data_IF_893389427365
#
_entry.id   IF_893389427365
#
_cell.length_a   1.000
_cell.length_b   1.000
_cell.length_c   1.000
_cell.angle_alpha   90.00
_cell.angle_beta   90.00
_cell.angle_gamma   90.00
#
_symmetry.space_group_name_H-M   'P 1'
#
loop_
_entity.id
_entity.type
_entity.pdbx_description
1 polymer ?
#
# COMPACT_ATOMS: atom_id res chain seq x y z
N UNK A 1 16.33 23.06 -20.74
CA UNK A 1 15.36 22.39 -20.00
C UNK A 1 15.83 21.54 -19.40
N UNK A 2 16.10 20.33 -19.34
CA UNK A 2 16.53 19.42 -18.67
C UNK A 2 17.84 19.90 -17.47
N UNK A 3 18.96 20.36 -18.16
CA UNK A 3 20.19 21.03 -17.18
C UNK A 3 19.76 22.01 -16.61
N UNK A 4 18.84 22.61 -16.90
CA UNK A 4 18.05 23.89 -15.76
C UNK A 4 17.46 22.96 -14.51
N UNK A 5 16.81 22.04 -14.56
CA UNK A 5 15.75 21.40 -13.83
C UNK A 5 17.11 20.34 -12.55
N UNK A 6 18.00 19.63 -13.49
CA UNK A 6 19.16 19.07 -12.66
C UNK A 6 19.90 19.96 -11.92
N UNK A 7 19.98 21.22 -12.67
CA UNK A 7 21.07 22.26 -11.67
C UNK A 7 19.81 22.95 -10.61
N UNK A 8 18.62 23.01 -10.80
CA UNK A 8 18.02 23.40 -9.61
C UNK A 8 18.06 22.74 -8.52
N UNK A 9 17.95 21.57 -8.72
CA UNK A 9 18.21 20.15 -8.30
C UNK A 9 19.02 20.55 -7.21
N UNK A 10 20.16 20.06 -7.51
CA UNK A 10 21.56 20.05 -7.26
C UNK A 10 22.05 21.45 -6.57
N UNK A 11 21.60 22.77 -6.84
CA UNK A 11 22.12 24.18 -5.90
C UNK A 11 21.38 24.04 -4.26
N UNK A 12 20.69 23.57 -4.58
CA UNK A 12 19.91 23.52 -2.56
C UNK A 12 21.20 22.83 -2.19
N UNK A 13 21.89 22.01 -1.93
CA UNK A 13 23.55 21.86 -1.11
C UNK A 13 24.29 22.51 -0.72
N UNK A 14 24.48 23.89 -1.22
CA UNK A 14 25.16 25.14 -1.15
C UNK A 14 24.73 26.05 -0.59
N UNK A 15 23.88 26.61 -0.19
CA UNK A 15 23.07 28.11 -0.08
C UNK A 15 23.00 28.26 1.56
N UNK A 16 23.00 29.24 1.80
CA UNK A 16 23.32 29.97 3.31
C UNK A 16 21.63 30.18 3.48
N UNK A 17 21.44 30.46 4.89
CA UNK A 17 19.93 30.61 5.36
C UNK A 17 19.02 31.30 4.96
N UNK A 18 19.44 32.47 4.73
CA UNK A 18 18.66 33.69 4.08
C UNK A 18 18.06 33.50 2.79
N UNK A 19 18.78 32.30 1.85
CA UNK A 19 18.05 31.70 0.48
C UNK A 19 17.31 31.06 0.57
N UNK A 20 16.95 30.08 1.68
CA UNK A 20 16.11 28.77 1.73
C UNK A 20 14.65 29.08 0.94
N UNK A 21 14.21 30.21 1.31
CA UNK A 21 12.36 30.43 0.86
C UNK A 21 12.14 30.33 -0.58
N UNK A 22 13.45 31.02 -1.39
CA UNK A 22 13.35 30.96 -3.12
C UNK A 22 13.59 29.74 -3.70
N UNK A 23 14.54 28.75 -2.91
CA UNK A 23 14.73 27.92 -3.49
C UNK A 23 14.53 26.89 -2.78
N UNK A 24 13.55 26.92 -2.39
CA UNK A 24 12.32 25.99 -1.73
C UNK A 24 11.26 25.96 -2.90
N UNK A 25 10.87 27.16 -3.19
CA UNK A 25 9.98 27.59 -4.27
C UNK A 25 10.27 26.83 -5.88
N UNK A 26 11.87 27.01 -6.17
CA UNK A 26 12.62 26.57 -7.47
C UNK A 26 12.20 25.02 -7.48
N UNK A 27 12.69 24.38 -6.04
CA UNK A 27 12.39 23.10 -6.19
C UNK A 27 11.10 22.36 -6.25
N UNK A 28 9.96 23.02 -5.56
CA UNK A 28 8.79 22.83 -5.90
C UNK A 28 8.12 23.23 -7.42
N UNK A 29 8.24 24.51 -8.02
CA UNK A 29 8.13 24.20 -9.33
C UNK A 29 9.10 23.04 -10.37
N UNK A 30 10.01 22.93 -9.83
CA UNK A 30 10.86 21.75 -10.78
C UNK A 30 10.47 20.69 -10.79
N UNK A 31 10.46 20.47 -8.97
CA UNK A 31 9.27 18.68 -9.04
C UNK A 31 8.00 18.85 -9.59
N UNK A 32 7.11 19.72 -9.91
CA UNK A 32 5.72 19.74 -10.63
C UNK A 32 6.30 19.79 -11.77
N UNK A 33 6.86 20.10 -12.59
CA UNK A 33 7.11 20.09 -14.31
C UNK A 33 7.91 18.67 -14.32
N UNK A 34 8.92 18.14 -13.15
CA UNK A 34 9.05 16.80 -13.38
C UNK A 34 8.11 15.88 -13.42
N UNK A 35 7.22 15.81 -12.46
CA UNK A 35 5.76 14.73 -12.13
C UNK A 35 5.20 14.98 -14.10
N UNK A 36 4.84 15.87 -14.49
CA UNK A 36 4.05 15.99 -15.99
C UNK A 36 5.08 15.23 -16.54
N UNK A 37 6.55 15.43 -16.41
CA UNK A 37 6.84 14.98 -17.18
C UNK A 37 7.43 13.46 -17.26
N UNK A 38 7.22 13.01 -16.17
CA UNK A 38 7.55 11.53 -16.33
C UNK A 38 6.46 10.47 -16.57
N UNK A 39 5.41 11.20 -16.91
CA UNK A 39 4.64 9.82 -17.33
C UNK A 39 5.06 9.83 -18.68
N UNK A 40 5.50 10.74 -19.80
CA UNK A 40 6.16 10.81 -20.97
C UNK A 40 7.45 10.24 -21.41
N UNK A 41 8.45 10.06 -20.26
CA UNK A 41 9.80 9.57 -20.15
C UNK A 41 9.84 8.21 -20.98
N UNK A 42 10.75 8.03 -22.13
CA UNK A 42 10.59 7.10 -23.04
C UNK A 42 11.51 6.18 -23.02
N UNK A 43 11.63 4.62 -23.14
CA UNK A 43 12.77 3.57 -22.72
C UNK A 43 14.00 4.43 -23.35
N UNK A 44 14.64 5.58 -24.21
CA UNK A 44 16.12 6.21 -24.53
C UNK A 44 16.44 6.82 -23.38
N UNK A 45 15.95 7.28 -22.78
CA UNK A 45 15.62 8.97 -22.09
C UNK A 45 16.07 8.20 -20.65
N UNK A 46 14.96 7.33 -19.98
CA UNK A 46 15.67 6.83 -18.56
C UNK A 46 16.63 6.32 -18.21
N UNK A 47 17.23 5.92 -19.00
CA UNK A 47 18.92 5.24 -18.83
C UNK A 47 19.79 6.08 -18.52
N UNK A 48 19.70 7.28 -18.95
CA UNK A 48 20.26 8.32 -19.08
C UNK A 48 20.03 9.60 -18.26
N UNK A 49 18.75 9.46 -17.73
CA UNK A 49 18.20 10.72 -16.55
C UNK A 49 18.39 10.29 -15.56
N UNK A 50 17.98 9.14 -15.36
CA UNK A 50 18.10 8.09 -13.88
C UNK A 50 19.28 8.31 -13.20
N UNK A 51 20.47 7.97 -13.63
CA UNK A 51 21.61 8.47 -12.70
C UNK A 51 21.53 10.05 -12.37
N UNK A 52 21.83 10.53 -13.18
CA UNK A 52 21.40 12.25 -12.75
C UNK A 52 20.50 12.77 -12.14
N UNK A 53 19.39 12.31 -12.04
CA UNK A 53 18.26 12.64 -11.02
C UNK A 53 17.59 11.76 -9.80
N UNK A 54 18.10 10.67 -10.10
CA UNK A 54 18.46 9.98 -8.52
C UNK A 54 18.72 10.39 -7.65
N UNK A 55 20.09 11.16 -7.77
CA UNK A 55 20.88 11.38 -6.45
C UNK A 55 20.48 12.70 -5.53
N UNK A 56 19.66 13.46 -7.00
CA UNK A 56 18.79 14.69 -6.37
C UNK A 56 17.19 14.29 -6.01
N UNK A 57 16.62 13.70 -6.59
CA UNK A 57 15.50 12.71 -5.77
C UNK A 57 15.70 12.25 -4.00
N UNK A 58 16.69 11.18 -3.86
CA UNK A 58 17.01 10.81 -2.97
C UNK A 58 17.19 12.02 -2.17
N UNK A 59 18.27 12.95 -2.16
CA UNK A 59 18.50 13.95 -1.54
C UNK A 59 17.48 14.82 -0.79
N UNK A 60 16.25 14.92 -1.69
CA UNK A 60 15.23 15.70 -1.51
C UNK A 60 14.27 14.79 -0.18
N UNK A 61 13.70 13.22 -0.86
CA UNK A 61 13.15 11.94 0.26
C UNK A 61 14.25 11.86 1.66
N UNK A 62 15.14 12.28 1.24
CA UNK A 62 16.02 11.99 2.84
C UNK A 62 16.34 12.83 3.93
N UNK A 63 15.76 13.89 3.50
CA UNK A 63 15.98 15.51 4.43
C UNK A 63 14.50 15.96 4.61
N UNK A 64 14.11 15.53 5.77
CA UNK A 64 12.80 15.53 6.64
C UNK A 64 13.41 17.36 6.93
N UNK A 65 14.11 17.56 7.38
CA UNK A 65 14.44 18.74 8.28
C UNK A 65 14.42 19.80 7.24
N UNK A 66 14.50 19.50 5.64
CA UNK A 66 14.55 20.75 4.80
C UNK A 66 13.62 20.59 3.99
N UNK A 67 12.97 19.67 4.01
CA UNK A 67 11.30 19.35 2.52
C UNK A 67 10.81 19.38 3.55
N UNK A 68 9.58 19.52 3.38
CA UNK A 68 7.68 18.95 3.47
C UNK A 68 7.85 17.45 2.75
N UNK A 69 6.90 17.19 3.89
CA UNK A 69 6.26 15.62 3.61
C UNK A 69 5.96 15.92 1.92
N UNK A 70 4.64 17.13 1.76
CA UNK A 70 4.18 16.78 0.21
C UNK A 70 5.24 16.83 -0.55
N UNK A 71 6.39 17.67 -0.56
CA UNK A 71 7.57 17.47 -1.74
C UNK A 71 8.02 16.52 -1.85
N UNK A 72 8.39 15.72 -0.63
CA UNK A 72 8.96 14.51 -0.18
C UNK A 72 8.36 13.26 -1.25
N UNK A 73 7.00 13.62 -1.30
CA UNK A 73 5.91 12.35 -1.83
C UNK A 73 5.91 12.71 -3.42
N UNK A 74 6.07 13.87 -3.19
CA UNK A 74 6.21 13.84 -5.19
C UNK A 74 7.48 13.59 -5.69
N UNK A 75 8.64 13.85 -5.03
CA UNK A 75 9.74 13.45 -5.26
C UNK A 75 9.86 11.68 -5.06
N UNK A 76 9.22 10.79 -4.68
CA UNK A 76 9.33 9.25 -4.27
C UNK A 76 8.38 8.86 -5.70
N UNK A 77 7.08 10.47 -5.86
CA UNK A 77 6.04 9.67 -7.33
C UNK A 77 6.97 9.80 -8.13
N UNK A 78 7.92 10.98 -8.83
CA UNK A 78 8.57 10.77 -9.64
C UNK A 78 9.70 9.22 -9.75
N UNK A 79 10.23 8.63 -8.15
CA UNK A 79 10.77 8.04 -8.62
C UNK A 79 10.36 6.15 -8.78
N UNK A 80 8.60 6.78 -8.55
CA UNK A 80 7.89 5.64 -8.84
C UNK A 80 7.79 5.46 -10.78
N UNK A 81 7.89 5.97 -11.31
CA UNK A 81 7.05 6.24 -12.41
C UNK A 81 8.42 6.06 -12.82
N UNK A 82 9.73 6.53 -12.72
CA UNK A 82 10.89 6.08 -13.12
C UNK A 82 11.48 4.20 -12.88
N UNK A 83 11.23 4.11 -11.49
CA UNK A 83 11.10 2.60 -11.31
C UNK A 83 9.74 1.59 -12.79
N UNK A 84 9.09 1.37 -12.59
CA UNK A 84 7.81 1.28 -13.34
C UNK A 84 8.14 1.26 -14.90
N UNK A 85 8.95 2.23 -16.00
CA UNK A 85 9.41 2.71 -16.81
C UNK A 85 10.64 1.35 -17.00
N UNK A 86 11.74 1.36 -15.91
CA UNK A 86 12.52 0.56 -15.92
C UNK A 86 12.06 -0.55 -15.89
N UNK A 87 11.02 -0.98 -14.64
CA UNK A 87 10.92 -2.29 -15.61
C UNK A 87 9.76 -3.06 -16.79
N UNK A 88 9.09 -2.01 -17.48
CA UNK A 88 9.05 -2.03 -18.24
C UNK A 88 9.94 -2.09 -19.98
N UNK A 89 11.22 -1.74 -19.76
CA UNK A 89 12.57 -1.99 -20.34
C UNK A 89 12.40 -3.95 -20.79
N UNK A 90 12.61 -3.90 -22.10
CA UNK A 90 12.85 -5.33 -22.47
C UNK A 90 14.34 -5.27 -23.21
N UNK A 91 14.55 -6.25 -23.87
CA UNK A 91 15.65 -6.84 -24.89
C UNK A 91 17.06 -5.67 -24.32
N UNK A 92 17.79 -4.61 -25.12
CA UNK A 92 18.79 -4.48 -25.29
C UNK A 92 19.30 -3.30 -24.31
N UNK A 93 18.75 -3.21 -23.58
CA UNK A 93 18.68 -2.29 -22.34
C UNK A 93 18.56 -3.00 -21.09
N UNK A 94 18.26 -4.12 -21.19
CA UNK A 94 17.82 -5.39 -19.98
C UNK A 94 18.88 -5.42 -18.35
N UNK A 95 20.59 -5.18 -19.50
CA UNK A 95 21.90 -5.03 -18.49
C UNK A 95 22.16 -3.78 -17.57
N UNK A 96 21.63 -2.41 -18.55
CA UNK A 96 22.05 -1.37 -17.86
C UNK A 96 20.75 -1.09 -16.83
N UNK A 97 19.22 -1.57 -17.57
CA UNK A 97 18.63 -1.12 -15.90
C UNK A 97 18.78 -2.09 -14.68
N UNK A 98 19.15 -3.24 -15.17
CA UNK A 98 19.39 -3.97 -13.21
C UNK A 98 20.61 -2.77 -12.81
N UNK A 99 21.71 -2.77 -13.55
CA UNK A 99 22.84 -2.36 -12.95
C UNK A 99 22.14 -0.90 -12.68
N UNK A 100 21.16 0.26 -12.56
CA UNK A 100 20.63 1.37 -12.40
C UNK A 100 19.93 0.89 -11.16
N UNK A 101 19.29 -0.38 -11.28
CA UNK A 101 18.16 -0.72 -10.12
C UNK A 101 18.96 -0.74 -9.03
N UNK A 102 20.02 -1.94 -9.37
CA UNK A 102 21.11 -2.14 -8.33
C UNK A 102 21.90 -1.18 -7.28
N UNK A 103 21.99 0.08 -8.11
CA UNK A 103 22.48 1.29 -7.78
C UNK A 103 21.93 1.93 -6.46
N UNK A 104 20.34 2.07 -7.06
CA UNK A 104 19.04 2.61 -6.28
C UNK A 104 18.60 2.04 -5.37
N UNK A 105 18.84 0.84 -5.36
CA UNK A 105 17.97 -0.40 -4.63
C UNK A 105 18.96 -0.07 -2.94
N UNK A 106 19.70 0.17 -2.93
CA UNK A 106 20.01 0.24 -1.16
C UNK A 106 19.38 1.58 -0.86
N UNK A 107 19.78 2.71 -1.24
CA UNK A 107 19.32 4.03 -0.55
C UNK A 107 17.97 4.10 -0.77
N UNK A 108 17.34 3.26 -1.50
CA UNK A 108 15.88 2.93 -1.46
C UNK A 108 15.17 2.23 -0.21
N UNK A 109 15.39 0.97 -0.26
CA UNK A 109 15.33 0.31 0.81
C UNK A 109 15.30 0.86 2.19
N UNK A 110 16.32 1.65 2.88
CA UNK A 110 17.05 2.45 3.58
C UNK A 110 15.60 3.36 3.76
N UNK A 111 15.46 4.14 3.08
CA UNK A 111 14.52 5.33 2.78
C UNK A 111 13.16 4.58 3.54
N UNK A 112 12.48 4.09 2.69
CA UNK A 112 11.54 2.41 2.60
C UNK A 112 11.20 2.24 4.20
N UNK A 113 12.32 1.88 4.54
CA UNK A 113 12.07 0.96 6.09
C UNK A 113 11.86 2.30 6.90
N UNK A 114 12.70 3.37 6.96
CA UNK A 114 12.50 4.80 7.68
C UNK A 114 11.27 5.32 7.25
N UNK A 115 10.82 5.11 6.46
CA UNK A 115 9.28 6.20 6.32
C UNK A 115 7.99 4.71 6.74
N UNK A 116 8.25 4.11 6.47
CA UNK A 116 7.03 2.60 7.07
C UNK A 116 7.00 2.86 8.50
N UNK A 117 8.22 2.97 9.15
CA UNK A 117 8.40 2.53 10.68
C UNK A 117 7.93 4.01 11.14
N UNK A 118 7.49 4.98 10.80
CA UNK A 118 6.40 6.04 11.18
C UNK A 118 4.84 5.01 11.75
N UNK A 119 4.39 5.24 12.35
CA UNK A 119 3.08 4.91 12.71
C UNK A 119 1.82 5.75 11.92
N UNK A 120 0.82 5.18 11.07
CA UNK A 120 -0.15 5.88 10.89
C UNK A 120 -0.90 6.25 12.13
N UNK A 121 -1.09 7.91 12.52
CA UNK A 121 -2.05 7.99 14.03
C UNK A 121 -3.26 8.22 14.07
N UNK A 122 -3.56 9.16 12.88
CA UNK A 122 -4.64 9.42 12.66
C UNK A 122 -5.17 9.72 11.46
N UNK A 123 -6.89 10.24 10.93
CA UNK A 123 -7.29 10.13 9.38
C UNK A 123 -6.53 11.11 9.02
N UNK A 124 -5.54 12.02 9.42
CA UNK A 124 -5.26 12.94 8.41
C UNK A 124 -4.23 12.53 7.02
N UNK A 125 -4.64 12.59 6.08
CA UNK A 125 -3.80 12.49 4.87
C UNK A 125 -1.96 12.25 4.80
N UNK A 126 -1.50 13.59 5.45
CA UNK A 126 -0.16 14.22 5.80
C UNK A 126 0.56 12.65 6.65
N UNK A 127 -0.72 11.77 7.40
CA UNK A 127 0.16 10.99 7.94
C UNK A 127 0.79 9.89 7.16
N UNK A 128 -0.30 9.73 5.98
CA UNK A 128 0.32 8.22 4.99
C UNK A 128 0.79 8.67 3.53
N UNK A 129 0.58 9.97 3.27
CA UNK A 129 0.69 10.37 1.74
C UNK A 129 2.31 9.78 1.64
N UNK A 130 3.47 10.13 2.51
CA UNK A 130 4.23 9.33 2.51
C UNK A 130 4.66 7.61 1.92
N UNK A 131 4.15 6.89 3.13
CA UNK A 131 3.84 5.81 3.16
C UNK A 131 3.72 5.15 1.65
N UNK A 132 2.37 5.66 1.15
CA UNK A 132 1.60 5.18 0.17
C UNK A 132 2.05 5.37 -1.20
N UNK A 133 3.32 6.36 -1.02
CA UNK A 133 4.09 6.48 -1.87
C UNK A 133 5.05 5.28 -2.01
N UNK A 134 5.62 5.09 -0.95
CA UNK A 134 6.21 4.01 -0.89
C UNK A 134 5.97 2.39 -1.42
N UNK A 135 4.77 2.39 -0.85
CA UNK A 135 4.38 1.01 -0.96
C UNK A 135 3.86 0.95 -2.68
N UNK A 136 3.12 1.92 -3.07
CA UNK A 136 3.46 1.90 -5.07
C UNK A 136 5.17 1.75 -5.35
N UNK A 137 5.73 2.35 -4.82
CA UNK A 137 7.84 1.89 -5.25
C UNK A 137 7.32 0.65 -4.80
N UNK A 138 7.35 -0.05 -3.71
CA UNK A 138 7.57 -1.41 -3.50
C UNK A 138 6.70 -2.75 -4.38
N UNK A 139 5.58 -2.42 -4.69
CA UNK A 139 4.74 -3.06 -5.26
C UNK A 139 5.52 -2.84 -7.18
N UNK A 140 5.88 -2.45 -7.51
CA UNK A 140 6.26 -1.97 -8.90
C UNK A 140 7.58 -2.35 -8.69
N UNK A 141 8.21 -2.46 -7.50
CA UNK A 141 9.65 -3.26 -7.31
C UNK A 141 9.64 -4.46 -7.05
N UNK A 142 8.68 -4.73 -6.47
CA UNK A 142 8.50 -6.73 -6.90
C UNK A 142 7.86 -7.12 -7.68
N UNK A 143 6.89 -6.40 -8.30
CA UNK A 143 6.41 -6.77 -9.96
C UNK A 143 7.12 -6.84 -10.72
N UNK A 144 8.06 -5.96 -11.20
CA UNK A 144 8.91 -5.70 -12.30
C UNK A 144 10.40 -6.09 -12.17
N UNK A 145 10.74 -6.64 -10.34
CA UNK A 145 11.73 -6.95 -10.28
C UNK A 145 11.61 -8.85 -9.40
N UNK A 146 11.09 -9.99 -9.81
CA UNK A 146 10.77 -10.50 -9.15
C UNK A 146 12.00 -11.36 -8.57
N UNK A 147 13.01 -10.78 -8.74
CA UNK A 147 14.65 -11.79 -8.20
C UNK A 147 15.25 -10.54 -7.73
N UNK A 148 14.40 -9.45 -7.07
CA UNK A 148 15.41 -8.88 -5.96
C UNK A 148 15.97 -9.77 -4.80
N UNK A 149 17.06 -9.18 -4.22
CA UNK A 149 17.63 -10.00 -3.45
C UNK A 149 16.98 -9.99 -2.27
N UNK A 150 16.19 -11.07 -1.42
CA UNK A 150 15.45 -11.48 -0.50
C UNK A 150 15.87 -10.72 1.12
N UNK A 151 16.97 -10.51 1.04
CA UNK A 151 17.32 -9.51 2.10
C UNK A 151 17.18 -8.19 2.00
N UNK A 152 16.73 -7.60 1.11
CA UNK A 152 16.30 -6.29 0.79
C UNK A 152 15.10 -6.09 1.12
N UNK A 153 14.23 -6.87 0.30
CA UNK A 153 12.63 -7.04 1.10
C UNK A 153 12.48 -7.44 2.50
N UNK A 154 12.93 -8.06 2.86
CA UNK A 154 12.98 -8.50 4.06
C UNK A 154 13.27 -7.47 5.38
N UNK A 155 13.97 -6.62 4.58
CA UNK A 155 14.38 -5.28 5.42
C UNK A 155 13.19 -4.21 5.75
N UNK A 156 12.20 -4.53 4.98
CA UNK A 156 11.12 -3.75 4.58
C UNK A 156 10.20 -4.47 5.41
N UNK A 157 10.05 -5.50 5.32
CA UNK A 157 8.46 -6.60 5.68
C UNK A 157 8.09 -6.08 6.96
N UNK A 158 8.90 -6.07 8.28
CA UNK A 158 8.71 -5.38 9.62
C UNK A 158 8.10 -3.96 9.70
N UNK A 159 8.48 -3.38 8.67
CA UNK A 159 8.31 -2.08 8.93
C UNK A 159 6.43 -2.00 8.05
N UNK A 160 6.56 -2.97 6.79
CA UNK A 160 5.28 -2.96 6.28
C UNK A 160 4.03 -3.14 7.16
N UNK A 161 5.21 -4.71 8.10
CA UNK A 161 3.76 -5.07 8.72
C UNK A 161 3.20 -4.11 9.95
N UNK A 162 3.98 -3.20 10.54
CA UNK A 162 4.02 -2.10 11.61
C UNK A 162 2.56 -1.31 10.50
N UNK A 163 2.77 -0.66 9.52
CA UNK A 163 2.34 -0.17 8.80
C UNK A 163 0.38 -0.57 8.61
N UNK A 164 0.89 -1.64 7.85
CA UNK A 164 -0.88 -2.39 8.20
C UNK A 164 -1.50 -2.34 9.78
N UNK A 165 -0.87 -2.88 10.76
CA UNK A 165 -1.35 -2.83 12.28
C UNK A 165 -1.70 -1.37 12.73
N UNK A 166 -0.94 -0.49 12.39
CA UNK A 166 -1.19 0.71 12.86
C UNK A 166 -2.31 1.46 12.08
N UNK A 167 -2.32 1.11 10.37
CA UNK A 167 -3.55 2.20 9.89
C UNK A 167 -4.85 1.27 9.69
N UNK A 168 -4.70 -0.23 10.16
CA UNK A 168 -5.78 -0.85 10.50
C UNK A 168 -6.86 -0.07 11.54
N UNK A 169 -5.91 0.59 12.82
CA UNK A 169 -6.82 0.96 13.91
C UNK A 169 -7.24 2.78 13.69
N UNK A 170 -6.80 3.08 13.03
CA UNK A 170 -7.26 4.11 11.99
C UNK A 170 -8.34 4.08 11.04
N UNK A 171 -8.14 3.35 10.74
CA UNK A 171 -9.72 3.11 9.23
C UNK A 171 -10.35 2.20 10.37
N UNK A 172 -10.47 1.11 11.47
CA UNK A 172 -11.67 0.84 12.56
C UNK A 172 -12.39 2.14 13.45
N UNK A 173 -11.65 2.90 12.85
CA UNK A 173 -12.30 3.86 14.23
C UNK A 173 -12.56 5.21 13.72
N UNK A 174 -12.12 5.46 11.80
CA UNK A 174 -12.59 6.79 11.33
C UNK A 174 -13.26 5.84 9.95
N UNK A 175 -13.16 5.04 9.33
CA UNK A 175 -14.40 4.49 8.23
C UNK A 175 -15.18 3.56 8.82
N UNK A 176 -14.87 2.42 9.54
CA UNK A 176 -15.60 1.65 10.07
C UNK A 176 -16.46 1.80 11.01
N UNK A 177 -16.38 2.40 12.30
CA UNK A 177 -16.81 3.43 13.08
C UNK A 177 -17.08 4.72 13.03
N UNK A 178 -17.13 4.92 11.57
CA UNK A 178 -17.30 6.36 11.69
C UNK A 178 -18.52 7.11 12.40
N UNK A 179 -18.82 8.40 12.50
CA UNK A 179 -19.76 9.39 12.81
C UNK A 179 -20.56 9.76 11.47
N UNK A 180 -21.00 10.05 11.47
CA UNK A 180 -22.38 10.11 10.22
C UNK A 180 -21.94 11.70 9.45
N UNK A 181 -21.19 12.15 10.42
CA UNK A 181 -20.46 14.07 9.82
C UNK A 181 -19.15 13.86 9.49
N UNK A 182 -18.74 12.87 9.48
CA UNK A 182 -17.01 12.85 9.65
C UNK A 182 -16.94 12.74 7.54
N UNK A 183 -15.82 14.13 7.65
CA UNK A 183 -15.57 14.16 5.98
C UNK A 183 -14.26 13.44 5.84
N UNK A 184 -14.42 11.94 5.41
CA UNK A 184 -13.17 11.05 4.79
C UNK A 184 -12.20 11.79 4.15
N UNK A 185 -12.30 12.32 3.26
CA UNK A 185 -11.93 12.54 2.09
C UNK A 185 -11.06 13.97 1.63
N UNK A 186 -9.76 13.48 1.84
CA UNK A 186 -8.54 14.52 1.64
C UNK A 186 -8.45 14.92 0.03
N UNK A 187 -7.61 16.22 -0.04
CA UNK A 187 -7.21 16.50 -1.51
C UNK A 187 -6.07 16.82 -1.24
N UNK A 188 -5.16 16.52 -2.11
CA UNK A 188 -3.59 17.34 -2.52
C UNK A 188 -3.72 18.78 -2.97
N UNK A 189 -2.38 19.16 -3.34
CA UNK A 189 -2.60 20.90 -3.94
C UNK A 189 -3.13 20.76 -5.19
N UNK A 190 -2.80 19.47 -5.98
CA UNK A 190 -3.44 19.92 -7.55
C UNK A 190 -4.32 18.77 -7.86
N UNK A 191 -5.43 18.38 -6.97
CA UNK A 191 -6.50 18.00 -6.54
C UNK A 191 -6.83 16.52 -6.85
N UNK A 192 -5.65 15.62 -5.98
CA UNK A 192 -5.58 14.15 -6.15
C UNK A 192 -5.89 14.00 -5.20
N UNK A 193 -7.69 13.13 -4.98
CA UNK A 193 -7.52 12.42 -3.59
C UNK A 193 -6.28 11.46 -3.01
N UNK A 194 -6.70 12.28 -1.51
CA UNK A 194 -5.84 11.66 -0.79
C UNK A 194 -6.96 10.28 0.29
N UNK A 195 -7.61 9.52 0.15
CA UNK A 195 -8.30 8.54 0.84
C UNK A 195 -7.65 7.61 1.96
N UNK A 196 -8.20 7.35 2.93
CA UNK A 196 -7.58 6.35 3.61
C UNK A 196 -7.57 5.28 3.26
N UNK A 197 -8.76 4.74 2.72
CA UNK A 197 -9.37 3.64 1.43
C UNK A 197 -8.43 3.16 0.37
N UNK A 198 -8.21 4.04 -0.25
CA UNK A 198 -7.16 4.06 -1.12
C UNK A 198 -5.65 3.66 -0.78
N UNK A 199 -5.67 4.10 0.35
CA UNK A 199 -4.53 3.55 1.33
C UNK A 199 -4.42 2.25 2.07
N UNK A 200 -5.48 1.79 2.47
CA UNK A 200 -5.51 0.46 2.73
C UNK A 200 -5.41 -0.68 1.13
N UNK A 201 -6.02 -0.35 0.10
CA UNK A 201 -6.38 -0.96 -1.13
C UNK A 201 -4.80 -1.18 -1.23
N UNK A 202 -3.98 -0.03 -1.34
CA UNK A 202 -2.68 -0.22 -1.96
C UNK A 202 -2.01 -1.48 -0.74
N UNK A 203 -2.04 -1.10 0.45
CA UNK A 203 -1.68 -2.42 1.18
C UNK A 203 -1.48 -3.61 0.72
N UNK A 204 -3.11 -3.94 0.54
CA UNK A 204 -3.55 -5.12 -0.03
C UNK A 204 -3.22 -5.64 -1.33
N UNK A 205 -2.82 -4.74 -2.23
CA UNK A 205 -2.31 -4.96 -3.60
C UNK A 205 -0.67 -5.22 -3.26
N UNK A 206 -0.46 -4.95 -2.62
CA UNK A 206 1.23 -4.98 -2.41
C UNK A 206 1.35 -6.62 -1.31
N UNK A 207 0.45 -6.71 0.25
CA UNK A 207 0.55 -7.93 0.07
C UNK A 207 0.45 -9.09 -0.81
N UNK A 208 -0.93 -9.08 -1.29
CA UNK A 208 -1.03 -9.59 -2.63
C UNK A 208 -0.03 -10.16 -3.60
N UNK A 209 1.16 -9.13 -3.75
CA UNK A 209 1.78 -9.49 -4.91
C UNK A 209 3.38 -10.36 -3.78
N UNK A 210 3.13 -9.85 -2.77
CA UNK A 210 4.02 -10.60 -1.98
C UNK A 210 3.91 -12.14 -1.60
N UNK A 211 2.55 -12.07 -1.27
CA UNK A 211 2.18 -13.79 -1.10
C UNK A 211 2.16 -14.35 -2.51
N UNK A 212 1.88 -13.78 -3.41
CA UNK A 212 1.92 -14.61 -5.17
C UNK A 212 3.64 -14.93 -5.10
N UNK A 213 4.64 -14.12 -4.59
CA UNK A 213 6.49 -14.45 -4.65
C UNK A 213 6.67 -15.38 -3.74
N UNK A 214 6.83 -16.18 -4.72
CA UNK A 214 7.51 -18.22 -3.94
C UNK A 214 8.53 -17.77 -3.03
N UNK A 215 9.45 -16.56 -3.35
CA UNK A 215 10.39 -16.51 -2.27
C UNK A 215 9.86 -16.02 -1.28
N UNK A 216 9.38 -14.42 -1.34
CA UNK A 216 8.64 -14.17 -0.41
C UNK A 216 7.79 -14.82 0.83
N UNK A 217 6.64 -15.40 0.05
CA UNK A 217 5.92 -16.16 0.37
C UNK A 217 6.79 -16.62 2.13
N UNK A 218 7.70 -17.92 1.17
CA UNK A 218 8.46 -18.63 2.23
C UNK A 218 8.87 -17.68 3.48
N UNK A 219 9.28 -16.12 3.00
CA UNK A 219 9.54 -15.35 4.69
C UNK A 219 8.52 -15.14 5.44
N UNK A 220 7.05 -14.99 4.95
CA UNK A 220 5.96 -14.44 5.70
C UNK A 220 5.33 -15.51 6.22
N UNK A 221 5.60 -16.64 5.51
CA UNK A 221 5.29 -18.05 6.11
C UNK A 221 4.42 -18.48 7.55
N UNK A 222 5.36 -17.72 8.77
CA UNK A 222 5.11 -17.76 9.87
C UNK A 222 4.36 -16.96 10.21
N UNK A 223 3.70 -15.77 9.41
CA UNK A 223 2.66 -14.81 9.91
C UNK A 223 1.24 -14.94 9.36
N UNK A 224 1.70 -15.92 8.18
CA UNK A 224 -0.03 -15.67 7.70
C UNK A 224 -1.25 -15.59 8.06
N UNK A 225 -1.63 -16.44 9.44
CA UNK A 225 -2.64 -16.58 10.01
C UNK A 225 -3.15 -14.77 10.94
N UNK A 226 -1.86 -14.53 11.10
CA UNK A 226 -2.11 -13.15 11.66
C UNK A 226 -2.43 -12.12 10.26
N UNK A 227 -2.17 -11.89 9.52
CA UNK A 227 -2.36 -11.64 8.16
C UNK A 227 -3.60 -11.53 7.60
N UNK A 228 -4.29 -13.20 7.96
CA UNK A 228 -5.45 -13.47 7.33
C UNK A 228 -6.39 -12.74 8.20
N UNK A 229 -6.02 -12.59 10.08
CA UNK A 229 -6.81 -12.07 10.87
C UNK A 229 -7.18 -10.19 10.47
N UNK A 230 -6.25 -9.77 10.70
CA UNK A 230 -6.34 -8.70 9.70
C UNK A 230 -7.16 -8.36 8.52
N UNK A 231 -6.75 -9.08 7.67
CA UNK A 231 -7.52 -8.64 6.31
C UNK A 231 -9.03 -8.81 6.49
N UNK A 232 -9.27 -10.02 7.49
CA UNK A 232 -11.02 -9.91 7.71
C UNK A 232 -11.16 -9.12 8.16
N UNK A 233 -10.52 -8.30 9.21
CA UNK A 233 -11.19 -6.92 10.36
C UNK A 233 -11.06 -6.17 9.22
N UNK A 234 -10.61 -6.21 8.75
CA UNK A 234 -10.86 -4.66 7.11
C UNK A 234 -12.01 -5.16 6.22
N UNK A 235 -12.61 -5.99 6.16
CA UNK A 235 -13.28 -6.38 5.33
C UNK A 235 -14.74 -6.05 5.63
N UNK A 236 -14.78 -5.51 7.30
CA UNK A 236 -16.23 -5.08 8.17
C UNK A 236 -16.83 -3.86 7.43
N UNK A 237 -18.15 -3.89 7.07
CA UNK A 237 -18.75 -2.99 6.27
C UNK A 237 -19.22 -1.55 7.48
N UNK A 238 -18.44 -0.61 6.67
CA UNK A 238 -18.75 0.50 6.99
C UNK A 238 -19.44 1.29 7.19
N UNK A 239 -19.76 1.92 8.15
CA UNK A 239 -20.97 3.21 8.40
C UNK A 239 -21.26 3.46 7.01
N UNK A 240 -20.95 4.23 6.30
CA UNK A 240 -21.41 4.72 5.16
C UNK A 240 -21.94 3.76 4.13
N UNK A 241 -21.10 2.55 4.36
CA UNK A 241 -22.05 1.41 3.66
C UNK A 241 -23.58 1.05 4.08
N UNK A 242 -23.31 0.87 5.07
CA UNK A 242 -24.58 0.47 5.96
C UNK A 242 -25.88 1.57 5.61
N UNK A 243 -25.35 2.76 5.83
CA UNK A 243 -26.78 4.04 5.51
C UNK A 243 -26.81 4.29 3.33
N UNK A 244 -26.10 3.66 3.07
CA UNK A 244 -25.58 3.91 1.45
C UNK A 244 -26.70 2.52 1.11
N UNK A 245 -26.34 1.09 1.32
CA UNK A 245 -27.17 0.06 1.30
C UNK A 245 -28.36 -0.02 1.89
N UNK A 246 -28.54 0.76 2.85
CA UNK A 246 -30.11 0.87 3.88
C UNK A 246 -31.29 1.34 2.89
N UNK A 247 -30.56 2.47 1.45
CA UNK A 247 -31.08 3.87 1.24
C UNK A 247 -31.52 3.01 -0.30
N UNK A 248 -30.43 2.14 -1.03
CA UNK A 248 -30.72 2.05 -2.27
C UNK A 248 -29.58 0.37 -2.10
N UNK A 249 -30.61 -0.65 -2.77
CA UNK A 249 -30.20 -1.73 -2.51
C UNK A 249 -29.77 -2.44 -4.45
N UNK A 250 -29.64 -1.32 -4.84
CA UNK A 250 -28.98 -1.15 -6.51
C UNK A 250 -27.49 -1.25 -6.06
N UNK A 251 -27.64 -0.16 -5.01
CA UNK A 251 -25.92 0.26 -4.80
C UNK A 251 -25.24 -1.03 -3.88
N UNK A 252 -25.88 -1.27 -3.18
CA UNK A 252 -25.44 -2.63 -2.41
C UNK A 252 -24.60 -3.50 -3.38
N UNK A 253 -26.10 -4.02 -4.61
CA UNK A 253 -25.60 -5.10 -5.81
C UNK A 253 -24.45 -4.47 -6.56
N UNK A 254 -24.36 -3.14 -6.81
CA UNK A 254 -22.74 -2.76 -7.27
C UNK A 254 -21.84 -2.76 -7.03
N UNK A 255 -22.25 -2.31 -5.55
CA UNK A 255 -20.47 -2.62 -4.35
C UNK A 255 -19.52 -3.51 -4.04
N UNK A 256 -20.78 -4.79 -4.19
CA UNK A 256 -20.89 -6.54 -3.83
C UNK A 256 -20.26 -7.02 -4.76
N UNK A 257 -20.14 -6.70 -5.97
CA UNK A 257 -19.54 -6.79 -7.08
C UNK A 257 -17.68 -6.93 -7.47
N UNK A 258 -17.29 -7.76 -7.82
CA UNK A 258 -15.89 -8.45 -7.96
C UNK A 258 -14.70 -7.23 -8.45
N UNK A 259 -15.62 -6.75 -9.17
CA UNK A 259 -15.09 -5.18 -9.88
C UNK A 259 -14.64 -4.11 -9.51
N UNK A 260 -15.54 -4.41 -7.81
CA UNK A 260 -15.74 -2.48 -7.30
C UNK A 260 -14.14 -2.53 -6.51
N UNK A 261 -13.70 -1.51 -6.70
CA UNK A 261 -12.69 -0.81 -5.77
C UNK A 261 -12.90 -0.78 -4.63
N UNK A 262 -12.88 -1.67 -3.54
CA UNK A 262 -12.42 -1.36 -1.83
C UNK A 262 -11.90 -2.25 -1.30
N UNK A 263 -11.63 -2.18 -0.11
CA UNK A 263 -11.25 -2.92 0.84
C UNK A 263 -11.69 -4.48 1.14
N UNK A 264 -13.10 -4.41 1.09
CA UNK A 264 -13.91 -5.63 0.94
C UNK A 264 -13.25 -6.43 -0.16
N UNK A 265 -13.60 -6.39 -1.49
CA UNK A 265 -12.77 -6.85 -2.53
C UNK A 265 -11.04 -7.26 -2.58
N UNK A 266 -10.14 -5.99 -2.29
CA UNK A 266 -8.82 -6.67 -2.18
C UNK A 266 -8.53 -7.46 -1.64
N UNK A 267 -9.21 -7.30 -0.15
CA UNK A 267 -9.06 -8.40 1.00
C UNK A 267 -9.17 -9.34 0.37
N UNK A 268 -10.47 -9.78 -0.17
CA UNK A 268 -10.83 -11.19 -0.89
C UNK A 268 -10.04 -11.64 -1.94
N UNK A 269 -9.00 -10.70 -2.80
CA UNK A 269 -7.93 -11.55 -3.77
C UNK A 269 -6.75 -11.30 -2.68
N UNK A 270 -6.61 -10.58 -1.43
CA UNK A 270 -5.05 -11.23 -0.64
C UNK A 270 -6.09 -12.85 0.00
N UNK A 271 -7.07 -12.78 0.24
CA UNK A 271 -7.09 -14.20 0.98
C UNK A 271 -7.50 -15.66 0.30
N UNK A 272 -7.29 -15.03 -1.06
CA UNK A 272 -7.51 -15.97 -2.31
C UNK A 272 -5.93 -16.44 -2.81
N UNK A 273 -5.22 -15.48 -2.81
CA UNK A 273 -3.80 -15.81 -3.16
C UNK A 273 -2.93 -16.70 -1.86
N UNK A 274 -3.18 -16.24 -0.68
CA UNK A 274 -3.19 -17.52 0.38
C UNK A 274 -3.11 -18.63 0.04
N UNK A 275 -4.27 -18.54 -0.24
CA UNK A 275 -5.14 -20.00 -0.31
C UNK A 275 -3.99 -20.76 -1.74
N UNK A 276 -3.57 -19.87 -2.70
CA UNK A 276 -3.11 -20.52 -3.76
C UNK A 276 -1.73 -20.55 -3.71
N UNK A 277 -0.95 -19.86 -2.51
CA UNK A 277 0.30 -19.73 -2.20
C UNK A 277 0.68 -20.57 -1.37
N UNK A 278 -0.26 -21.19 -0.20
CA UNK A 278 0.18 -21.88 1.10
C UNK A 278 -0.80 -23.25 0.68
N UNK A 279 -1.77 -23.35 -0.30
CA UNK A 279 -2.94 -24.82 -0.25
C UNK A 279 -3.32 -24.74 1.29
N UNK A 280 -3.47 -26.09 1.63
CA UNK A 280 -4.41 -26.19 3.08
C UNK A 280 -4.04 -26.00 4.07
N UNK A 281 -2.57 -25.23 3.90
CA UNK A 281 -2.09 -24.65 5.23
C UNK A 281 -2.34 -22.67 5.12
N UNK A 282 -2.54 -22.06 4.03
CA UNK A 282 -3.33 -21.25 3.67
C UNK A 282 -4.96 -20.97 4.19
N UNK A 283 -5.51 -22.28 4.06
CA UNK A 283 -7.02 -22.98 4.36
C UNK A 283 -7.14 -22.95 5.92
N UNK A 284 -6.78 -23.61 6.33
CA UNK A 284 -6.29 -23.59 7.80
C UNK A 284 -5.81 -21.89 8.53
N UNK A 285 -5.26 -21.78 7.92
CA UNK A 285 -4.90 -20.23 8.16
C UNK A 285 -5.91 -19.30 8.39
N UNK A 286 -6.57 -18.87 7.10
CA UNK A 286 -7.71 -18.21 7.64
C UNK A 286 -8.91 -19.03 8.12
N UNK A 287 -9.42 -19.65 8.37
CA UNK A 287 -10.54 -20.56 9.38
C UNK A 287 -9.91 -20.83 10.79
N UNK A 288 -8.74 -20.32 10.85
CA UNK A 288 -8.21 -20.13 12.38
C UNK A 288 -8.46 -18.73 12.59
N UNK A 289 -8.25 -17.75 11.88
CA UNK A 289 -8.32 -16.45 12.09
C UNK A 289 -10.20 -16.39 12.09
N UNK A 290 -10.88 -16.65 11.07
CA UNK A 290 -12.11 -16.68 11.38
C UNK A 290 -12.75 -16.89 12.91
N UNK A 291 -12.28 -18.22 13.46
CA UNK A 291 -12.81 -18.36 14.58
C UNK A 291 -12.38 -17.54 15.62
N UNK A 292 -10.84 -16.86 15.49
CA UNK A 292 -10.67 -15.84 15.81
C UNK A 292 -11.72 -14.55 16.15
N UNK A 293 -11.90 -14.66 15.23
CA UNK A 293 -13.14 -13.17 14.88
C UNK A 293 -14.26 -13.17 15.34
N UNK A 294 -14.72 -14.90 14.97
CA UNK A 294 -16.36 -14.86 15.83
C UNK A 294 -15.92 -15.02 16.94
N UNK A 295 -14.57 -15.09 17.89
CA UNK A 295 -14.94 -15.46 19.19
C UNK A 295 -14.87 -14.02 19.84
N UNK A 296 -14.13 -13.13 19.12
CA UNK A 296 -14.15 -11.65 19.42
C UNK A 296 -15.19 -11.09 19.36
N UNK A 297 -16.23 -11.37 18.28
CA UNK A 297 -17.50 -10.84 17.59
C UNK A 297 -18.48 -11.04 18.94
N UNK A 298 -18.61 -12.58 19.11
CA UNK A 298 -18.88 -13.05 20.53
C UNK A 298 -18.55 -12.29 22.01
N UNK A 299 -17.14 -11.75 22.49
CA UNK A 299 -17.48 -10.96 23.42
C UNK A 299 -18.03 -9.79 23.58
N UNK A 300 -17.78 -9.01 22.20
CA UNK A 300 -18.57 -7.77 22.29
C UNK A 300 -19.70 -7.74 22.43
N UNK A 301 -20.32 -8.49 21.80
CA UNK A 301 -21.95 -8.84 21.79
C UNK A 301 -21.99 -9.16 23.20
N UNK A 302 -21.20 -10.11 24.19
CA UNK A 302 -21.71 -10.18 25.65
C UNK A 302 -21.34 -8.70 26.27
N UNK A 303 -20.43 -8.15 26.12
CA UNK A 303 -20.32 -7.08 26.26
C UNK A 303 -21.40 -5.80 26.00
N UNK A 304 -22.51 -6.22 25.19
CA UNK A 304 -23.57 -5.04 25.00
C UNK A 304 -22.79 -4.13 24.07
N UNK A 305 -22.15 -4.16 23.28
CA UNK A 305 -21.71 -3.52 22.17
C UNK A 305 -22.37 -3.43 20.78
N UNK A 306 -23.03 -2.38 20.71
CA UNK A 306 -24.04 -2.10 19.16
C UNK A 306 -23.32 -3.06 17.54
N UNK A 307 -22.03 -2.94 17.49
CA UNK A 307 -21.53 -3.12 16.52
C UNK A 307 -20.92 -4.49 16.19
N UNK A 308 -20.92 -5.39 17.43
CA UNK A 308 -20.68 -6.73 17.29
C UNK A 308 -21.06 -7.55 15.81
N UNK A 309 -21.84 -7.09 15.36
CA UNK A 309 -22.11 -8.33 14.39
C UNK A 309 -21.15 -7.92 12.64
N UNK A 310 -20.35 -6.83 12.78
CA UNK A 310 -19.82 -6.39 12.00
C UNK A 310 -18.47 -7.18 11.63
N UNK A 311 -17.66 -7.61 12.51
CA UNK A 311 -16.54 -8.43 12.56
C UNK A 311 -17.45 -10.14 12.07
N UNK A 312 -18.40 -10.41 12.63
CA UNK A 312 -18.87 -11.64 12.30
C UNK A 312 -19.81 -12.00 11.21
N UNK A 313 -20.09 -10.63 10.34
CA UNK A 313 -20.75 -10.46 9.20
C UNK A 313 -19.05 -10.36 8.19
N UNK A 314 -18.22 -9.96 7.97
CA UNK A 314 -16.80 -9.40 7.99
C UNK A 314 -16.22 -11.37 7.83
N UNK A 315 -16.47 -12.04 8.74
CA UNK A 315 -16.06 -13.36 9.15
C UNK A 315 -16.97 -14.47 8.27
N UNK A 316 -17.83 -14.10 7.94
CA UNK A 316 -18.83 -15.19 6.97
C UNK A 316 -18.76 -14.00 5.26
N UNK A 317 -18.49 -13.15 5.25
CA UNK A 317 -18.20 -12.69 3.68
C UNK A 317 -16.87 -13.12 3.37
N UNK A 318 -15.40 -13.16 4.32
CA UNK A 318 -14.26 -13.84 4.05
C UNK A 318 -14.64 -15.59 3.56
N UNK A 319 -14.86 -16.11 4.53
CA UNK A 319 -15.58 -17.69 4.17
C UNK A 319 -16.19 -18.20 2.71
N UNK A 320 -17.07 -17.20 2.57
CA UNK A 320 -17.77 -16.99 1.58
C UNK A 320 -17.25 -16.31 0.19
N UNK A 321 -16.37 -16.01 0.37
CA UNK A 321 -15.33 -15.74 -0.86
C UNK A 321 -14.67 -16.94 -1.42
N UNK A 322 -14.02 -17.55 -0.56
CA UNK A 322 -13.48 -18.68 -0.88
C UNK A 322 -14.24 -20.12 -0.66
N UNK A 323 -15.27 -19.56 -0.77
CA UNK A 323 -16.19 -21.16 -0.93
C UNK A 323 -16.12 -21.76 -1.76
N UNK A 324 -15.54 -22.06 -2.98
CA UNK A 324 -15.25 -22.52 -4.08
C UNK A 324 -13.53 -23.64 -3.26
N UNK A 325 -12.74 -23.37 -3.20
CA UNK A 325 -11.71 -23.65 -2.41
C UNK A 325 -11.50 -24.42 -1.59
N UNK A 326 -12.72 -24.01 -0.12
CA UNK A 326 -13.32 -24.33 1.13
C UNK A 326 -14.00 -25.72 0.28
N UNK A 327 -14.77 -26.03 -0.58
CA UNK A 327 -15.72 -26.91 -0.82
C UNK A 327 -14.65 -28.25 -1.28
N UNK A 328 -13.80 -27.64 -1.96
CA UNK A 328 -12.67 -28.41 -2.96
C UNK A 328 -12.33 -29.16 -1.33
N UNK A 329 -11.73 -28.48 -0.50
CA UNK A 329 -10.68 -29.01 0.63
C UNK A 329 -11.56 -30.12 1.53
N UNK A 330 -12.81 -29.88 1.29
CA UNK A 330 -14.13 -30.52 2.43
C UNK A 330 -14.39 -32.00 1.65
N UNK A 331 -13.34 -32.81 1.52
CA UNK A 331 -13.89 -33.58 1.84
C UNK A 331 -13.83 -34.38 2.79
N UNK A 332 -13.43 -33.41 4.07
CA UNK A 332 -13.17 -33.38 5.52
C UNK A 332 -13.67 -32.33 6.45
N UNK A 333 -14.25 -31.31 6.58
CA UNK A 333 -14.28 -29.95 7.39
C UNK A 333 -15.65 -29.41 7.07
N UNK A 334 -16.86 -30.30 7.58
CA UNK A 334 -18.48 -29.90 7.51
C UNK A 334 -18.54 -29.74 9.32
N UNK A 335 -17.75 -29.92 10.30
CA UNK A 335 -17.93 -29.95 11.46
C UNK A 335 -17.50 -28.65 12.33
N UNK A 336 -16.99 -28.05 11.60
CA UNK A 336 -16.13 -26.45 12.12
C UNK A 336 -17.62 -25.51 12.43
N UNK A 337 -18.23 -25.47 11.46
CA UNK A 337 -19.35 -24.29 11.57
C UNK A 337 -20.13 -24.49 12.41
N UNK A 338 -20.41 -25.62 13.00
CA UNK A 338 -21.53 -25.79 13.68
C UNK A 338 -20.80 -25.31 15.43
#
# INVERSE_FOLDING_TARGET
MKTMVIFTLEFHGCCYPESFGVLSMAVRGALRCLALLSDDLDDTCIPKLVPELFPSLYRIISSPHLYENSLRSKALGIVHSCISMLGSMSGVYKRETVNLMTSMLDPLVEQFSIILNSPVLSPNPDDWSMQMEVLKCLLQLIQNFPRLPEAKISAVLGPLWQTFVSSFKVYHLSIIQASEDADNVGYDSDGSERSLESFEIQLFELWTTIVGNSMLAKVIAGNIKELAYYTISFQQITEEQVQNWSRDANQYVADEDDVTYSCRVSGSLLLEEIVTAYEDYGIDAILEASQVCFRESRELKQAGSADWWRLHEASLFALGSLSEHLCEAQVGLILLLC
#
